data_IF_317322468238
#
_entry.id   IF_317322468238
#
_cell.length_a   1.000
_cell.length_b   1.000
_cell.length_c   1.000
_cell.angle_alpha   90.00
_cell.angle_beta   90.00
_cell.angle_gamma   90.00
#
_symmetry.space_group_name_H-M   'P 1'
#
loop_
_entity.id
_entity.type
_entity.pdbx_description
1 polymer ?
#
# COMPACT_ATOMS: atom_id res chain seq x y z
N UNK A 1 45.63 33.26 40.43
CA UNK A 1 45.14 32.91 39.39
C UNK A 1 44.55 31.34 38.86
N UNK A 2 44.80 30.30 40.05
CA UNK A 2 44.35 29.24 39.94
C UNK A 2 42.85 28.36 40.06
N UNK A 3 42.59 29.11 40.72
CA UNK A 3 41.29 29.35 40.95
C UNK A 3 39.85 29.75 39.71
N UNK A 4 40.16 30.41 39.20
CA UNK A 4 39.49 30.91 37.28
C UNK A 4 39.65 29.79 36.66
N UNK A 5 40.56 29.17 36.40
CA UNK A 5 40.84 28.22 35.68
C UNK A 5 40.14 27.13 35.92
N UNK A 6 39.89 26.38 37.46
CA UNK A 6 38.73 25.63 38.08
C UNK A 6 37.39 26.10 37.52
N UNK A 7 37.03 27.12 37.36
CA UNK A 7 35.49 28.08 36.99
C UNK A 7 35.14 27.22 35.68
N UNK A 8 36.18 27.50 34.77
CA UNK A 8 36.38 27.51 33.71
C UNK A 8 35.84 26.25 33.31
N UNK A 9 36.46 25.20 34.03
CA UNK A 9 36.39 24.03 33.21
C UNK A 9 35.13 23.34 34.10
N UNK A 10 35.02 24.00 34.97
CA UNK A 10 33.15 23.60 35.39
C UNK A 10 32.18 24.11 34.73
N UNK A 11 32.30 25.17 34.31
CA UNK A 11 31.59 25.61 33.30
C UNK A 11 31.30 24.89 32.07
N UNK A 12 32.59 24.48 31.58
CA UNK A 12 32.85 23.16 30.03
C UNK A 12 31.82 22.38 30.33
N UNK A 13 32.20 21.84 31.45
CA UNK A 13 31.37 20.59 31.47
C UNK A 13 29.94 20.12 31.95
N UNK A 14 29.27 21.76 32.07
CA UNK A 14 27.76 21.92 32.45
C UNK A 14 27.11 21.80 31.00
N UNK A 15 28.19 22.33 29.62
CA UNK A 15 27.48 22.36 28.42
C UNK A 15 27.29 21.12 27.47
N UNK A 16 27.90 20.42 28.20
CA UNK A 16 27.55 18.67 27.42
C UNK A 16 26.45 18.00 27.11
N UNK A 17 25.68 19.06 26.66
CA UNK A 17 24.18 18.94 26.40
C UNK A 17 23.60 17.42 25.45
N UNK A 18 23.73 16.43 26.18
CA UNK A 18 23.13 15.42 25.68
C UNK A 18 21.67 15.71 24.84
N UNK A 19 21.79 15.77 23.80
CA UNK A 19 20.20 15.95 22.99
C UNK A 19 19.27 15.32 23.35
N UNK A 20 18.63 15.10 24.82
CA UNK A 20 17.41 14.33 25.12
C UNK A 20 16.51 14.60 23.45
N UNK A 21 16.69 13.51 22.51
CA UNK A 21 15.86 13.57 21.61
C UNK A 21 14.45 12.99 22.09
N UNK A 22 13.70 14.30 22.65
CA UNK A 22 12.39 13.53 22.73
C UNK A 22 11.74 12.38 21.68
N UNK A 23 11.76 11.24 22.48
CA UNK A 23 11.35 10.05 22.21
C UNK A 23 9.44 10.12 21.79
N UNK A 24 9.25 10.26 20.12
CA UNK A 24 8.00 10.55 19.44
C UNK A 24 7.32 9.25 20.20
N UNK A 25 6.17 10.13 21.12
CA UNK A 25 4.91 9.08 21.36
C UNK A 25 3.84 9.11 21.09
N UNK A 26 3.14 7.89 20.30
CA UNK A 26 1.24 8.22 20.02
C UNK A 26 0.82 7.24 20.20
N UNK A 27 -0.94 7.53 20.19
CA UNK A 27 -1.84 6.54 20.24
C UNK A 27 -2.75 5.88 19.44
N UNK A 28 -3.11 4.70 19.47
CA UNK A 28 -3.53 4.11 17.73
C UNK A 28 -5.02 4.44 17.75
N UNK A 29 -5.56 4.46 16.77
CA UNK A 29 -6.91 4.58 16.73
C UNK A 29 -7.77 3.34 16.44
N UNK A 30 -8.81 3.33 16.74
CA UNK A 30 -9.49 1.63 16.90
C UNK A 30 -9.28 1.02 15.33
N UNK A 31 -8.99 0.05 15.69
CA UNK A 31 -8.86 -1.44 14.33
C UNK A 31 -7.43 -0.74 13.61
N UNK A 32 -6.71 0.26 14.14
CA UNK A 32 -5.13 0.33 13.17
C UNK A 32 -4.22 -0.76 13.36
N UNK A 33 -3.59 -1.29 12.68
CA UNK A 33 -2.62 -2.62 12.94
C UNK A 33 -1.51 -1.69 13.24
N UNK A 34 -0.19 -2.22 13.21
CA UNK A 34 1.00 -1.61 13.63
C UNK A 34 1.39 -1.06 12.30
N UNK A 35 1.69 -1.51 11.06
CA UNK A 35 1.77 -1.45 9.95
C UNK A 35 1.15 0.26 9.36
N UNK A 36 -0.41 0.42 9.56
CA UNK A 36 -0.97 1.54 9.28
C UNK A 36 -0.58 2.80 10.35
N UNK A 37 -0.29 2.42 11.91
CA UNK A 37 0.16 3.17 12.58
C UNK A 37 1.77 3.32 12.66
N UNK A 38 2.34 2.82 11.66
CA UNK A 38 3.84 3.36 11.38
C UNK A 38 4.06 4.16 10.26
N UNK A 39 3.09 4.12 9.53
CA UNK A 39 2.90 4.81 8.25
C UNK A 39 2.26 6.20 8.54
N UNK A 40 1.76 5.85 9.35
CA UNK A 40 0.65 7.51 9.96
C UNK A 40 1.58 8.26 10.54
N UNK A 41 2.57 7.71 11.32
CA UNK A 41 3.61 8.44 11.60
C UNK A 41 4.85 8.66 11.10
N UNK A 42 5.09 8.73 9.36
CA UNK A 42 6.18 8.54 8.54
C UNK A 42 7.39 7.71 9.10
N UNK A 43 6.84 6.25 9.48
CA UNK A 43 7.63 5.37 9.61
C UNK A 43 7.14 3.96 8.31
N UNK A 44 8.74 3.67 7.45
CA UNK A 44 7.71 2.42 6.57
C UNK A 44 7.94 1.32 7.62
N UNK A 45 6.77 0.57 7.25
CA UNK A 45 6.97 -1.02 8.22
C UNK A 45 7.95 -1.98 7.58
N UNK A 46 8.35 -2.14 6.28
CA UNK A 46 9.52 -2.89 6.07
C UNK A 46 10.81 -2.26 6.71
N UNK A 47 10.87 -1.12 7.63
CA UNK A 47 12.08 -0.71 8.14
C UNK A 47 11.89 -0.35 9.74
N UNK A 48 10.86 -0.45 9.99
CA UNK A 48 10.41 -0.03 11.38
C UNK A 48 9.87 -0.86 11.98
N UNK A 49 9.45 -2.01 11.69
CA UNK A 49 8.18 -2.95 11.92
C UNK A 49 9.14 -3.95 13.57
N UNK A 50 10.17 -4.46 13.40
CA UNK A 50 10.87 -5.02 14.15
C UNK A 50 11.14 -4.12 15.56
N UNK A 51 11.40 -3.23 15.12
CA UNK A 51 12.54 -1.81 16.35
C UNK A 51 10.65 -0.85 16.58
N UNK A 52 10.18 -0.99 16.12
CA UNK A 52 8.66 -0.65 17.09
C UNK A 52 8.19 -1.86 17.55
N UNK A 53 8.16 -3.19 17.59
CA UNK A 53 7.65 -4.31 18.03
C UNK A 53 8.98 -4.33 19.76
N UNK A 54 10.04 -4.57 19.96
CA UNK A 54 11.45 -4.22 20.67
C UNK A 54 10.62 -3.12 21.44
N UNK A 55 10.67 -1.58 21.37
CA UNK A 55 10.34 -0.79 21.78
C UNK A 55 8.92 -0.42 22.58
N UNK A 56 8.16 -1.50 22.27
CA UNK A 56 6.91 -1.17 22.56
C UNK A 56 6.54 -2.92 23.02
N UNK A 57 7.80 -3.68 23.34
CA UNK A 57 7.52 -5.26 23.42
C UNK A 57 6.07 -5.75 24.77
N UNK A 58 6.32 -4.69 26.34
CA UNK A 58 5.52 -5.22 27.41
C UNK A 58 4.39 -4.46 26.89
N UNK A 59 4.05 -3.24 26.11
CA UNK A 59 2.76 -2.71 25.16
C UNK A 59 2.09 -3.40 24.90
N UNK A 60 2.30 -4.73 24.22
CA UNK A 60 1.82 -5.11 22.95
C UNK A 60 0.37 -5.72 23.70
N UNK A 61 -0.01 -6.53 22.78
CA UNK A 61 -1.63 -7.32 23.12
C UNK A 61 -0.94 -8.99 22.83
N UNK A 62 -1.55 -9.52 22.71
CA UNK A 62 -0.98 -11.10 22.36
C UNK A 62 -0.90 -11.05 21.02
N UNK A 63 -0.10 -11.81 19.92
CA UNK A 63 0.35 -11.60 18.24
C UNK A 63 0.79 -10.23 18.26
N UNK A 64 1.46 -9.32 19.12
CA UNK A 64 2.20 -8.13 18.61
C UNK A 64 0.41 -7.19 18.17
N UNK A 65 -0.71 -6.98 18.72
CA UNK A 65 -1.74 -6.28 18.54
C UNK A 65 -1.63 -5.16 19.52
N UNK A 66 -2.00 -3.74 18.82
CA UNK A 66 -2.21 -2.77 19.21
C UNK A 66 -3.41 -2.65 20.23
N UNK A 67 -3.34 -1.92 21.44
CA UNK A 67 -4.29 -1.87 22.44
C UNK A 67 -4.96 -0.36 22.38
N UNK A 68 -6.11 -0.20 22.01
CA UNK A 68 -6.67 1.28 22.15
C UNK A 68 -6.42 1.71 23.49
N UNK A 69 -6.23 3.06 23.58
CA UNK A 69 -5.88 4.13 24.58
C UNK A 69 -4.24 3.64 25.19
N UNK A 70 -3.39 2.65 24.55
CA UNK A 70 -2.27 2.86 25.00
C UNK A 70 -1.21 3.60 23.82
N UNK A 71 -0.62 4.65 24.65
CA UNK A 71 0.70 5.19 24.11
C UNK A 71 1.62 4.13 23.54
N UNK A 72 2.02 4.45 22.47
CA UNK A 72 3.48 3.22 22.02
C UNK A 72 4.24 4.91 21.78
N UNK A 73 5.68 3.89 22.02
CA UNK A 73 7.08 4.76 21.75
C UNK A 73 6.92 5.08 19.62
N UNK A 74 7.44 5.47 18.95
CA UNK A 74 7.39 5.27 17.85
C UNK A 74 9.36 5.55 17.52
N UNK A 75 9.67 4.45 16.66
CA UNK A 75 11.19 4.34 16.81
C UNK A 75 11.78 5.73 15.87
N UNK A 76 12.73 6.37 16.25
CA UNK A 76 13.55 7.08 15.75
C UNK A 76 13.65 7.07 14.05
N UNK A 77 14.86 7.63 13.57
CA UNK A 77 14.16 7.74 12.61
C UNK A 77 15.97 7.52 12.13
N UNK A 78 16.20 6.56 11.95
CA UNK A 78 17.66 5.98 11.37
C UNK A 78 17.90 6.96 10.23
N UNK A 79 18.98 7.82 10.79
CA UNK A 79 19.90 8.68 9.72
C UNK A 79 20.89 7.06 8.51
N UNK A 80 20.54 7.23 7.64
CA UNK A 80 21.90 6.55 6.84
C UNK A 80 22.90 6.95 6.89
N UNK A 81 24.05 6.94 7.14
CA UNK A 81 25.38 7.31 6.69
C UNK A 81 25.37 7.64 5.10
N UNK A 82 25.49 9.01 4.97
CA UNK A 82 25.69 9.34 3.70
C UNK A 82 24.01 10.00 2.85
N UNK A 83 23.53 10.53 3.07
CA UNK A 83 23.35 11.66 1.49
C UNK A 83 22.63 13.12 2.11
N UNK A 84 23.87 13.70 1.90
CA UNK A 84 23.76 15.41 1.98
C UNK A 84 22.82 15.37 0.22
N UNK A 85 21.68 15.59 0.35
CA UNK A 85 21.36 16.13 -0.09
C UNK A 85 19.50 16.22 0.10
N UNK A 86 18.63 17.44 0.33
CA UNK A 86 17.36 17.51 0.29
C UNK A 86 16.18 16.88 -0.63
N UNK A 87 16.30 16.06 -0.64
CA UNK A 87 15.55 15.09 -1.41
C UNK A 87 14.18 14.49 -1.05
N UNK A 88 13.45 15.47 -1.02
CA UNK A 88 11.44 15.24 -1.20
C UNK A 88 11.59 13.68 -1.48
N UNK A 89 11.39 12.43 -0.57
CA UNK A 89 10.75 11.31 -0.92
C UNK A 89 10.16 11.54 -2.21
N UNK A 90 10.73 11.25 -3.68
CA UNK A 90 10.08 10.84 -4.90
C UNK A 90 9.35 10.13 -4.64
N UNK A 91 8.27 9.43 -4.68
CA UNK A 91 7.68 8.43 -4.60
C UNK A 91 7.98 8.03 -6.22
N UNK A 92 8.09 6.80 -6.42
CA UNK A 92 8.40 6.43 -8.42
C UNK A 92 7.62 7.28 -9.02
N UNK A 93 8.31 8.39 -9.72
CA UNK A 93 7.52 9.57 -10.16
C UNK A 93 6.20 8.86 -11.63
N UNK A 94 5.48 8.57 -11.33
CA UNK A 94 4.32 7.74 -12.66
C UNK A 94 4.12 8.32 -13.52
N UNK A 95 4.29 7.44 -14.68
CA UNK A 95 4.78 8.18 -15.77
C UNK A 95 3.71 9.13 -16.56
N UNK A 96 3.81 10.24 -16.76
CA UNK A 96 3.20 11.32 -17.51
C UNK A 96 2.60 10.95 -18.64
N UNK A 97 1.63 10.05 -18.91
CA UNK A 97 1.15 9.32 -20.31
C UNK A 97 0.67 11.13 -21.33
N UNK A 98 0.74 11.53 -22.35
CA UNK A 98 0.54 12.32 -23.17
C UNK A 98 -0.86 12.33 -23.54
N UNK A 99 -2.07 13.07 -24.05
CA UNK A 99 -3.16 12.79 -23.88
C UNK A 99 -2.70 12.69 -25.83
N UNK A 100 -3.72 11.62 -26.23
CA UNK A 100 -3.70 11.44 -27.78
C UNK A 100 -3.33 9.94 -27.64
N UNK A 101 -2.40 10.01 -26.58
CA UNK A 101 -1.40 8.73 -26.38
C UNK A 101 -2.86 7.37 -26.31
N UNK A 102 -2.19 6.29 -26.93
CA UNK A 102 -3.51 4.61 -26.93
C UNK A 102 -2.44 3.94 -25.95
N UNK A 103 -2.89 3.25 -25.10
CA UNK A 103 -2.15 2.81 -24.03
C UNK A 103 -2.56 1.07 -24.70
N UNK A 104 -1.80 0.16 -24.63
CA UNK A 104 -2.43 -1.47 -25.27
C UNK A 104 -2.06 -2.37 -23.73
N UNK A 105 -3.51 -2.07 -23.07
CA UNK A 105 -3.77 -2.66 -22.02
C UNK A 105 -4.87 -4.35 -22.41
N UNK A 106 -4.01 -5.41 -22.62
CA UNK A 106 -5.02 -7.05 -22.63
C UNK A 106 -6.01 -7.38 -22.01
N UNK A 107 -5.66 -6.99 -20.69
CA UNK A 107 -6.61 -7.70 -19.69
C UNK A 107 -8.09 -6.84 -19.62
N UNK A 108 -8.41 -5.49 -20.92
CA UNK A 108 -9.61 -5.08 -20.96
C UNK A 108 -10.11 -5.77 -21.79
N UNK A 109 -9.66 -6.83 -22.64
CA UNK A 109 -10.33 -7.55 -23.69
C UNK A 109 -10.00 -7.00 -24.51
N UNK A 110 -9.95 -7.91 -25.70
CA UNK A 110 -9.82 -7.63 -27.21
C UNK A 110 -10.47 -6.20 -27.93
N UNK A 111 -11.65 -5.94 -27.45
CA UNK A 111 -12.51 -4.79 -27.68
C UNK A 111 -11.82 -3.80 -27.46
N UNK A 112 -11.77 -3.59 -26.14
CA UNK A 112 -11.42 -2.74 -25.09
C UNK A 112 -9.96 -2.08 -24.55
N UNK A 113 -9.29 -3.57 -25.41
CA UNK A 113 -7.85 -3.61 -25.23
C UNK A 113 -6.66 -1.99 -24.94
N UNK A 114 -7.33 -1.20 -26.48
CA UNK A 114 -6.72 0.33 -26.59
C UNK A 114 -7.37 1.36 -26.03
N UNK A 115 -6.89 2.21 -25.05
CA UNK A 115 -7.23 2.98 -24.19
C UNK A 115 -6.34 4.04 -24.97
N UNK A 116 -7.37 5.18 -25.22
CA UNK A 116 -7.09 6.16 -25.65
C UNK A 116 -7.01 7.42 -24.48
N UNK A 117 -6.41 7.96 -24.29
CA UNK A 117 -5.67 9.11 -22.90
C UNK A 117 -6.48 10.36 -23.89
N UNK A 118 -7.21 10.69 -22.86
CA UNK A 118 -8.11 11.64 -23.26
C UNK A 118 -8.07 12.92 -22.31
N UNK A 119 -7.27 13.02 -20.89
CA UNK A 119 -7.31 13.70 -20.45
C UNK A 119 -6.44 13.77 -19.73
N UNK A 120 -5.23 14.54 -19.07
CA UNK A 120 -4.25 14.33 -17.83
C UNK A 120 -4.46 14.90 -16.69
N UNK A 121 -5.82 14.89 -16.10
CA UNK A 121 -5.87 14.98 -14.50
C UNK A 121 -5.42 14.47 -13.74
N UNK A 122 -5.04 13.46 -14.23
CA UNK A 122 -4.59 12.22 -12.80
C UNK A 122 -2.97 11.62 -13.45
N UNK A 123 -2.79 12.97 -14.45
CA UNK A 123 -1.31 12.59 -14.90
C UNK A 123 0.00 13.04 -13.38
N UNK A 124 0.76 11.80 -13.61
CA UNK A 124 1.49 11.39 -12.29
C UNK A 124 0.94 10.64 -11.24
N UNK A 125 -0.25 10.12 -11.15
CA UNK A 125 -0.93 9.47 -9.88
C UNK A 125 -0.41 8.39 -10.46
N UNK A 126 -0.66 7.28 -9.48
CA UNK A 126 -0.21 5.98 -10.02
C UNK A 126 -1.64 5.13 -8.90
N UNK A 127 -2.04 4.02 -9.71
CA UNK A 127 -3.07 3.45 -8.85
C UNK A 127 -3.33 2.48 -9.01
N UNK A 128 -3.04 1.59 -7.85
CA UNK A 128 -3.15 -0.13 -7.47
C UNK A 128 -4.80 -0.38 -7.91
N UNK A 129 -5.23 -1.72 -8.69
CA UNK A 129 -6.72 -1.76 -8.49
C UNK A 129 -6.84 -2.85 -8.09
N UNK A 130 -7.63 -3.14 -7.48
CA UNK A 130 -7.38 -4.88 -6.51
C UNK A 130 -8.93 -5.12 -6.28
N UNK A 131 -9.48 -6.33 -7.62
CA UNK A 131 -10.54 -6.18 -6.88
C UNK A 131 -10.76 -7.14 -6.01
N UNK A 132 -12.11 -7.58 -5.42
CA UNK A 132 -12.12 -8.63 -4.08
C UNK A 132 -12.43 -9.68 -5.07
N UNK A 133 -12.11 -10.55 -4.01
CA UNK A 133 -12.13 -12.40 -4.10
C UNK A 133 -11.34 -12.69 -5.11
N UNK A 134 -11.41 -13.27 -5.76
CA UNK A 134 -10.93 -14.21 -6.72
C UNK A 134 -10.15 -15.47 -6.71
N UNK A 135 -9.93 -16.28 -8.28
CA UNK A 135 -9.04 -17.57 -7.90
C UNK A 135 -10.10 -18.52 -7.11
N UNK A 136 -9.80 -19.18 -5.91
CA UNK A 136 -10.73 -19.75 -5.21
C UNK A 136 -11.55 -19.40 -4.33
N UNK A 137 -11.62 -18.10 -4.56
CA UNK A 137 -12.71 -17.48 -3.76
C UNK A 137 -14.16 -16.91 -4.49
N UNK A 138 -14.86 -17.41 -4.38
CA UNK A 138 -15.91 -17.04 -5.75
C UNK A 138 -16.38 -15.63 -4.44
N UNK A 139 -16.47 -15.08 -3.39
CA UNK A 139 -17.13 -14.40 -2.65
C UNK A 139 -18.56 -14.71 -2.68
N UNK A 140 -19.73 -13.85 -2.12
CA UNK A 140 -20.80 -14.15 -2.33
C UNK A 140 -21.71 -14.96 -3.55
N UNK A 141 -21.87 -15.73 -3.24
CA UNK A 141 -23.02 -16.69 -4.63
C UNK A 141 -24.15 -16.73 -4.55
N UNK A 142 -25.12 -15.38 -5.61
CA UNK A 142 -26.06 -15.68 -5.97
C UNK A 142 -26.62 -16.55 -6.94
N UNK A 143 -28.11 -16.44 -7.47
CA UNK A 143 -28.65 -17.34 -8.12
C UNK A 143 -30.24 -16.40 -8.87
N UNK A 144 -29.81 -16.57 -10.30
CA UNK A 144 -31.09 -15.74 -10.61
C UNK A 144 -31.28 -16.79 -11.64
N UNK A 145 -32.35 -17.55 -12.12
CA UNK A 145 -33.39 -18.78 -12.74
C UNK A 145 -32.22 -19.85 -12.95
N UNK A 146 -31.48 -20.02 -14.11
CA UNK A 146 -30.51 -21.03 -14.19
C UNK A 146 -28.95 -20.26 -13.99
N UNK A 147 -28.61 -18.77 -14.14
CA UNK A 147 -27.38 -18.47 -13.87
C UNK A 147 -26.87 -18.51 -12.35
N UNK A 148 -26.10 -18.56 -12.23
CA UNK A 148 -25.22 -18.76 -10.51
C UNK A 148 -24.17 -17.19 -11.02
N UNK A 149 -24.24 -16.78 -9.72
CA UNK A 149 -23.81 -15.10 -9.95
C UNK A 149 -22.72 -14.83 -8.69
N UNK A 150 -21.11 -15.06 -9.19
CA UNK A 150 -19.95 -14.80 -8.30
C UNK A 150 -19.91 -13.64 -7.75
N UNK A 151 -19.56 -13.20 -7.20
CA UNK A 151 -19.03 -11.97 -6.50
C UNK A 151 -17.72 -11.32 -7.32
N UNK A 152 -17.04 -12.13 -6.93
CA UNK A 152 -15.79 -11.98 -8.29
C UNK A 152 -15.55 -11.45 -9.37
N UNK A 153 -16.42 -12.38 -10.13
CA UNK A 153 -16.47 -11.96 -11.63
C UNK A 153 -16.99 -10.78 -11.74
N UNK A 154 -18.38 -10.02 -10.62
CA UNK A 154 -18.63 -8.80 -10.85
C UNK A 154 -17.52 -7.77 -10.48
N UNK A 155 -16.74 -7.73 -9.43
CA UNK A 155 -15.94 -7.58 -8.48
C UNK A 155 -14.72 -6.81 -9.55
N UNK A 156 -14.47 -7.74 -10.44
CA UNK A 156 -13.53 -8.09 -11.47
C UNK A 156 -13.91 -6.90 -12.65
N UNK A 157 -14.93 -7.06 -12.74
CA UNK A 157 -15.01 -6.26 -14.26
C UNK A 157 -15.62 -4.64 -13.76
N UNK A 158 -15.63 -4.73 -12.60
CA UNK A 158 -16.42 -3.27 -12.08
C UNK A 158 -14.60 -2.29 -11.97
N UNK A 159 -13.75 -3.46 -11.33
CA UNK A 159 -12.55 -2.99 -11.72
C UNK A 159 -11.67 -3.14 -12.58
N UNK A 160 -12.06 -3.73 -13.80
CA UNK A 160 -11.49 -3.53 -14.93
C UNK A 160 -11.79 -2.06 -16.16
N UNK A 161 -13.05 -2.01 -15.27
CA UNK A 161 -13.91 -0.43 -16.20
C UNK A 161 -13.74 0.66 -15.15
N UNK A 162 -12.87 0.67 -13.86
CA UNK A 162 -12.34 1.90 -13.17
C UNK A 162 -10.93 1.94 -13.82
N UNK A 163 -10.25 0.51 -14.06
CA UNK A 163 -9.03 0.98 -14.17
C UNK A 163 -8.90 1.67 -15.44
N UNK A 164 -9.31 1.27 -16.90
CA UNK A 164 -9.47 1.83 -17.87
C UNK A 164 -10.10 3.62 -17.90
N UNK A 165 -10.97 3.65 -17.00
CA UNK A 165 -11.64 5.11 -16.87
C UNK A 165 -10.00 5.73 -16.03
N UNK A 166 -9.48 5.13 -15.40
CA UNK A 166 -8.25 5.95 -14.61
C UNK A 166 -7.04 5.76 -15.65
N UNK A 167 -6.86 5.33 -16.31
CA UNK A 167 -6.23 5.45 -17.66
C UNK A 167 -6.43 6.27 -18.67
N UNK A 168 -7.71 6.37 -19.02
CA UNK A 168 -8.16 7.52 -20.18
C UNK A 168 -7.74 8.78 -19.51
N UNK A 169 -8.06 9.36 -18.34
CA UNK A 169 -7.56 10.38 -17.71
C UNK A 169 -5.58 10.51 -17.32
N UNK A 170 -5.10 9.72 -18.21
CA UNK A 170 -3.57 10.07 -17.67
C UNK A 170 -3.17 9.18 -16.57
N UNK A 171 -3.88 8.75 -15.69
CA UNK A 171 -3.04 7.91 -14.67
C UNK A 171 -2.34 6.54 -15.10
N UNK A 172 -1.42 5.84 -14.07
CA UNK A 172 -0.73 5.07 -14.15
C UNK A 172 -1.12 3.99 -13.32
N UNK A 173 -2.19 2.98 -14.01
CA UNK A 173 -2.55 1.93 -13.23
C UNK A 173 -2.37 0.58 -13.00
N UNK A 174 -1.94 0.10 -12.33
CA UNK A 174 -1.53 -1.79 -11.90
C UNK A 174 -2.92 -2.28 -11.44
N UNK A 175 -2.92 -3.05 -12.51
CA UNK A 175 -4.31 -4.21 -12.21
C UNK A 175 -3.41 -5.32 -11.20
N UNK A 176 -4.15 -5.87 -9.71
CA UNK A 176 -3.33 -6.52 -8.70
C UNK A 176 -3.88 -7.96 -9.59
N UNK A 177 -5.11 -7.96 -9.81
CA UNK A 177 -5.75 -9.31 -9.48
C UNK A 177 -6.07 -9.09 -11.10
N UNK A 178 -6.00 -10.45 -11.85
CA UNK A 178 -5.88 -10.53 -13.41
C UNK A 178 -6.51 -12.03 -14.20
N UNK A 179 -7.25 -12.14 -14.69
CA UNK A 179 -7.57 -12.60 -15.67
C UNK A 179 -7.21 -12.23 -17.16
N UNK A 180 -6.58 -13.35 -17.49
CA UNK A 180 -6.04 -12.88 -19.27
C UNK A 180 -6.86 -13.49 -20.06
N UNK A 181 -8.50 -13.91 -19.86
CA UNK A 181 -8.77 -14.94 -20.86
C UNK A 181 -10.35 -13.74 -20.46
N UNK A 182 -10.73 -13.11 -19.45
CA UNK A 182 -12.16 -12.76 -19.12
C UNK A 182 -11.40 -11.05 -19.86
N UNK A 183 -12.32 -10.30 -20.05
CA UNK A 183 -12.15 -8.60 -20.09
C UNK A 183 -13.19 -8.11 -19.47
N UNK A 184 -13.37 -6.94 -19.88
CA UNK A 184 -14.31 -6.08 -19.34
C UNK A 184 -15.44 -6.71 -20.16
N UNK A 185 -16.56 -7.16 -19.75
CA UNK A 185 -17.84 -8.02 -20.51
C UNK A 185 -19.32 -6.89 -19.99
N UNK A 186 -20.05 -7.20 -21.52
CA UNK A 186 -21.37 -6.41 -21.61
C UNK A 186 -23.04 -7.58 -21.30
N UNK A 187 -22.16 -8.58 -20.70
CA UNK A 187 -23.32 -9.98 -20.37
C UNK A 187 -24.19 -9.59 -19.76
N UNK A 188 -25.47 -10.08 -19.85
CA UNK A 188 -26.61 -9.61 -19.06
C UNK A 188 -26.02 -10.12 -17.52
N UNK A 189 -25.36 -11.84 -18.21
CA UNK A 189 -24.61 -12.71 -16.71
C UNK A 189 -23.38 -12.96 -16.93
N UNK A 190 -22.64 -12.76 -16.09
CA UNK A 190 -21.08 -13.23 -15.93
C UNK A 190 -20.94 -14.78 -16.07
N UNK A 191 -20.43 -14.90 -16.63
CA UNK A 191 -20.06 -16.69 -16.43
C UNK A 191 -18.56 -16.69 -15.39
N UNK A 192 -18.36 -17.81 -14.66
CA UNK A 192 -18.01 -17.51 -13.62
C UNK A 192 -16.74 -18.55 -14.00
N UNK A 193 -15.58 -18.14 -13.63
CA UNK A 193 -14.18 -18.99 -13.70
C UNK A 193 -13.63 -19.02 -12.06
N UNK A 194 -12.42 -19.48 -12.30
CA UNK A 194 -11.62 -19.23 -11.13
C UNK A 194 -9.73 -19.82 -11.69
N UNK A 195 -9.66 -18.44 -13.14
CA UNK A 195 -8.55 -18.51 -13.43
C UNK A 195 -7.86 -17.30 -12.96
N UNK A 196 -8.55 -16.11 -12.01
CA UNK A 196 -7.31 -14.88 -11.61
C UNK A 196 -6.56 -15.12 -11.01
N UNK A 197 -5.37 -14.35 -11.35
CA UNK A 197 -4.09 -14.74 -10.67
C UNK A 197 -3.74 -13.17 -10.22
N UNK A 198 -3.09 -13.36 -8.76
CA UNK A 198 -2.50 -12.28 -8.30
C UNK A 198 -0.95 -11.73 -9.34
N UNK A 199 -1.26 -10.90 -10.25
CA UNK A 199 -0.15 -10.39 -10.55
C UNK A 199 0.73 -11.67 -11.32
N UNK A 200 0.22 -12.56 -11.88
CA UNK A 200 0.58 -13.80 -12.64
C UNK A 200 0.74 -14.97 -11.68
N UNK A 201 0.55 -14.92 -10.47
CA UNK A 201 0.87 -16.11 -9.08
C UNK A 201 -0.51 -16.77 -8.95
N UNK A 202 -0.74 -18.12 -8.39
CA UNK A 202 -1.76 -18.51 -8.15
C UNK A 202 -2.16 -18.15 -6.75
N UNK A 203 -3.82 -17.91 -6.56
CA UNK A 203 -4.20 -16.96 -5.44
C UNK A 203 -4.49 -18.13 -4.40
N UNK A 204 -3.93 -17.99 -3.29
CA UNK A 204 -4.24 -19.01 -2.14
C UNK A 204 -5.53 -18.90 -1.53
N UNK A 205 -5.98 -20.14 -1.04
CA UNK A 205 -7.52 -20.06 -0.45
C UNK A 205 -7.43 -19.61 1.02
N UNK A 206 -6.45 -19.73 1.23
CA UNK A 206 -6.68 -19.10 2.82
C UNK A 206 -6.54 -17.28 2.84
N UNK A 207 -7.80 -16.92 3.40
CA UNK A 207 -7.68 -15.64 3.17
C UNK A 207 -6.97 -14.48 3.66
N UNK A 208 -6.17 -14.51 4.77
CA UNK A 208 -4.86 -14.17 5.41
C UNK A 208 -4.11 -13.90 3.94
N UNK A 209 -3.63 -15.21 3.98
CA UNK A 209 -2.70 -15.50 3.09
C UNK A 209 -2.60 -14.38 1.57
N UNK A 210 -4.29 -14.89 1.02
CA UNK A 210 -4.91 -13.99 0.03
C UNK A 210 -4.60 -12.66 0.41
N UNK A 211 -4.82 -11.67 1.25
CA UNK A 211 -4.68 -10.77 1.48
C UNK A 211 -3.82 -10.07 1.36
N UNK A 212 -2.63 -10.86 2.17
CA UNK A 212 -1.13 -10.43 2.29
C UNK A 212 -0.12 -10.60 0.97
N UNK A 213 -0.66 -11.33 -0.22
CA UNK A 213 0.30 -11.66 -1.24
C UNK A 213 0.18 -10.16 -1.98
N UNK A 214 -1.29 -9.59 -2.14
CA UNK A 214 -2.01 -8.46 -2.47
C UNK A 214 -1.10 -7.50 -2.47
N UNK A 215 -1.10 -7.42 -0.87
CA UNK A 215 0.07 -5.98 -0.33
C UNK A 215 1.91 -6.34 -0.47
N UNK A 216 2.03 -7.97 -0.30
CA UNK A 216 3.54 -8.24 -0.93
C UNK A 216 3.86 -7.92 -2.33
N UNK A 217 2.70 -7.84 -3.17
CA UNK A 217 2.58 -7.88 -4.87
C UNK A 217 2.90 -6.08 -4.89
N UNK A 218 2.23 -5.27 -4.19
CA UNK A 218 2.02 -4.14 -4.75
C UNK A 218 3.18 -3.22 -3.99
N UNK A 219 4.20 -3.52 -2.56
CA UNK A 219 5.00 -3.47 -2.45
C UNK A 219 6.53 -4.04 -2.80
N UNK A 220 5.99 -4.62 -4.32
CA UNK A 220 7.37 -5.53 -4.73
C UNK A 220 6.97 -4.03 -5.96
N UNK A 221 6.18 -3.19 -6.27
CA UNK A 221 6.04 -2.30 -7.47
C UNK A 221 6.56 -0.95 -7.11
#
# INVERSE_FOLDING_TARGET
>A
MKNKLYILLFLAFLFSGTTLWAQQKATPKAGEGISSFLLRHNRSPKKYYDDFIELNKQKLGKNNVLKVGVTYVIPPIKKSPSENTGTKQQSPKAKSTKIGTTINEPLFGKQLANVKVTSNRLAGACFYVVSGHGGPDPGAIGKVGKYELHEDEYAYDIALRLARNLMQEGAEVRIIIQDAKDGIRDDSYLSNSKRETCMGDPIPLNQVQRLQQRCDKINAL
#
